data_IF_618603096600
#
_entry.id   IF_618603096600
#
_cell.length_a   1.000
_cell.length_b   1.000
_cell.length_c   1.000
_cell.angle_alpha   90.00
_cell.angle_beta   90.00
_cell.angle_gamma   90.00
#
_symmetry.space_group_name_H-M   'P 1'
#
loop_
_entity.id
_entity.type
_entity.pdbx_description
1 polymer ?
#
# COMPACT_ATOMS: atom_id res chain seq x y z
N UNK A 1 29.85 26.78 9.39
CA UNK A 1 28.45 27.40 8.58
C UNK A 1 27.81 27.98 10.13
N UNK A 2 27.34 27.17 10.66
CA UNK A 2 26.06 27.25 11.93
C UNK A 2 27.05 28.03 13.26
N UNK A 3 28.44 28.21 13.24
CA UNK A 3 29.03 28.48 14.33
C UNK A 3 29.44 30.06 14.20
N UNK A 4 29.14 30.47 12.96
CA UNK A 4 29.46 32.04 12.53
C UNK A 4 27.60 32.76 12.39
N UNK A 5 26.67 32.00 12.81
CA UNK A 5 25.30 32.49 12.74
C UNK A 5 24.66 31.72 13.95
N UNK A 6 24.69 31.52 14.99
CA UNK A 6 24.47 31.08 16.14
C UNK A 6 22.54 31.60 15.98
N UNK A 7 22.01 30.77 15.94
CA UNK A 7 20.51 30.35 16.61
C UNK A 7 19.98 30.67 17.77
N UNK A 8 19.15 31.34 18.15
CA UNK A 8 18.46 30.96 19.89
C UNK A 8 17.95 29.63 19.70
N UNK A 9 17.73 28.74 20.98
CA UNK A 9 16.72 27.69 20.96
C UNK A 9 15.16 28.14 20.69
N UNK A 10 14.23 27.12 20.24
CA UNK A 10 13.11 28.06 19.54
C UNK A 10 11.86 27.43 21.30
N UNK A 11 11.79 28.22 21.99
CA UNK A 11 11.27 27.38 23.18
C UNK A 11 9.91 27.01 22.78
N UNK A 12 8.76 27.61 21.79
CA UNK A 12 7.37 26.74 20.67
C UNK A 12 7.65 24.86 20.36
N UNK A 13 8.77 24.98 20.21
CA UNK A 13 9.00 23.56 20.05
C UNK A 13 9.12 23.03 21.12
N UNK A 14 9.62 23.36 22.23
CA UNK A 14 9.62 22.34 23.39
C UNK A 14 8.49 22.87 24.16
N UNK A 15 7.64 23.56 24.44
CA UNK A 15 6.69 23.69 24.90
C UNK A 15 5.70 22.33 24.38
N UNK A 16 5.92 22.30 22.61
CA UNK A 16 5.01 21.49 21.87
C UNK A 16 5.31 20.11 21.91
N UNK A 17 6.41 19.45 22.71
CA UNK A 17 7.05 18.37 22.95
C UNK A 17 6.08 18.44 24.47
N UNK A 18 6.70 18.81 25.46
CA UNK A 18 6.51 19.00 26.82
C UNK A 18 4.66 18.63 26.57
N UNK A 19 4.21 19.46 25.93
CA UNK A 19 2.44 19.29 25.64
C UNK A 19 2.39 17.64 25.25
N UNK A 20 2.74 17.43 24.43
CA UNK A 20 3.24 15.94 23.56
C UNK A 20 2.97 14.99 24.85
N UNK A 21 4.03 14.99 25.58
CA UNK A 21 4.38 14.14 26.77
C UNK A 21 2.96 13.68 27.11
N UNK A 22 2.41 15.61 28.03
CA UNK A 22 1.66 14.95 29.28
C UNK A 22 0.40 14.25 28.63
N UNK A 23 -0.32 14.85 27.57
CA UNK A 23 -1.54 14.23 26.69
C UNK A 23 -0.89 12.76 26.59
N UNK A 24 0.03 12.35 26.17
CA UNK A 24 0.32 10.70 25.43
C UNK A 24 0.36 10.40 27.41
N UNK A 25 0.91 10.71 28.21
CA UNK A 25 0.92 10.50 29.63
C UNK A 25 -0.51 10.11 30.10
N UNK A 26 -1.04 11.57 30.15
CA UNK A 26 -2.72 11.25 30.68
C UNK A 26 -3.40 10.54 30.39
N UNK A 27 -3.82 10.64 29.24
CA UNK A 27 -4.77 10.00 28.27
C UNK A 27 -3.96 8.52 28.41
N UNK A 28 -3.15 8.10 28.19
CA UNK A 28 -2.54 6.87 28.24
C UNK A 28 -2.95 5.87 29.40
N UNK A 29 -2.05 6.66 30.77
CA UNK A 29 -2.05 5.81 31.87
C UNK A 29 -3.26 5.62 32.85
N UNK A 30 -4.71 7.38 31.91
CA UNK A 30 -5.84 6.54 32.50
C UNK A 30 -6.89 5.33 31.82
N UNK A 31 -6.50 5.22 30.54
CA UNK A 31 -7.48 4.41 30.05
C UNK A 31 -6.81 3.15 29.73
N UNK A 32 -5.29 2.71 29.95
CA UNK A 32 -4.67 1.44 30.56
C UNK A 32 -4.68 0.89 31.95
N UNK A 33 -4.99 2.13 32.47
CA UNK A 33 -5.04 1.31 33.95
C UNK A 33 -6.77 1.06 33.71
N UNK A 34 -7.63 1.72 33.62
CA UNK A 34 -9.45 1.45 33.82
C UNK A 34 -9.76 0.57 32.79
N UNK A 35 -8.67 -0.02 31.76
CA UNK A 35 -9.12 -1.21 30.48
C UNK A 35 -8.61 -2.44 31.44
N UNK A 36 -7.44 -2.36 31.22
CA UNK A 36 -6.74 -3.38 32.25
C UNK A 36 -7.45 -3.78 33.65
N UNK A 37 -7.59 -2.98 34.71
CA UNK A 37 -8.46 -3.54 35.72
C UNK A 37 -9.76 -4.31 35.86
N UNK A 38 -10.34 -3.34 35.00
CA UNK A 38 -11.96 -4.15 34.15
C UNK A 38 -11.62 -5.04 33.39
N UNK A 39 -10.72 -5.28 32.66
CA UNK A 39 -10.61 -6.78 31.70
C UNK A 39 -10.65 -7.80 32.23
N UNK A 40 -9.11 -7.82 33.41
CA UNK A 40 -8.47 -8.20 34.12
C UNK A 40 -9.32 -9.21 35.14
N UNK A 41 -10.46 -8.47 35.46
CA UNK A 41 -11.24 -8.85 36.78
C UNK A 41 -12.63 -9.25 36.32
N UNK A 42 -13.08 -9.13 34.82
CA UNK A 42 -14.35 -9.55 34.13
C UNK A 42 -13.67 -10.97 32.74
N UNK A 43 -12.77 -11.05 32.68
CA UNK A 43 -12.07 -12.41 31.85
C UNK A 43 -11.26 -12.90 32.51
N UNK A 44 -11.28 -14.27 33.08
CA UNK A 44 -10.05 -15.30 33.54
C UNK A 44 -8.51 -15.57 32.47
N UNK A 45 -8.74 -15.49 31.44
CA UNK A 45 -8.01 -15.35 30.36
C UNK A 45 -6.89 -14.28 29.88
N UNK A 46 -7.49 -13.38 30.53
CA UNK A 46 -6.68 -12.03 30.37
C UNK A 46 -5.39 -11.91 31.51
N UNK A 47 -5.73 -12.64 32.47
CA UNK A 47 -4.92 -13.14 34.03
C UNK A 47 -3.96 -11.70 34.32
N UNK A 48 -2.86 -11.36 34.43
CA UNK A 48 -2.29 -10.19 34.74
C UNK A 48 -1.47 -9.69 33.54
N UNK A 49 -2.09 -9.71 32.59
CA UNK A 49 -1.37 -9.13 30.80
C UNK A 49 -1.90 -7.89 31.51
N UNK A 50 -1.12 -6.77 30.69
CA UNK A 50 -1.56 -4.98 30.58
C UNK A 50 -2.25 -5.12 29.41
N UNK A 51 -3.23 -4.50 29.04
CA UNK A 51 -4.01 -3.81 27.88
C UNK A 51 -3.99 -2.30 27.87
N UNK A 52 -2.75 -2.51 26.92
CA UNK A 52 -2.72 -0.58 26.36
C UNK A 52 -3.28 0.05 25.85
N UNK A 53 -3.75 1.18 25.98
CA UNK A 53 -3.87 2.47 25.34
C UNK A 53 -2.94 3.49 24.85
N UNK A 54 -3.08 4.42 23.73
CA UNK A 54 -2.49 5.18 23.73
C UNK A 54 -3.13 5.86 22.35
N UNK A 55 -3.46 7.48 22.76
CA UNK A 55 -3.84 8.08 21.60
C UNK A 55 -3.58 8.36 19.76
N UNK A 56 -2.07 7.77 19.88
CA UNK A 56 -1.52 7.41 18.34
C UNK A 56 -1.77 5.90 18.40
N UNK A 57 -1.24 5.18 19.13
CA UNK A 57 -1.83 3.42 19.25
C UNK A 57 -2.54 3.13 18.71
N UNK A 58 -3.81 3.52 19.07
CA UNK A 58 -5.51 2.92 19.14
C UNK A 58 -5.61 3.17 17.41
N UNK A 59 -5.92 4.11 16.64
CA UNK A 59 -5.73 4.55 15.70
C UNK A 59 -4.97 3.40 14.62
N UNK A 60 -4.04 3.14 15.06
CA UNK A 60 -2.79 2.89 14.04
C UNK A 60 -3.03 1.18 13.86
N UNK A 61 -3.81 0.83 15.15
CA UNK A 61 -4.04 -1.13 15.17
C UNK A 61 -5.30 -0.88 14.85
N UNK A 62 -6.12 0.18 14.26
CA UNK A 62 -7.24 0.65 13.49
C UNK A 62 -7.69 -0.01 11.75
N UNK A 63 -6.32 0.63 11.71
CA UNK A 63 -5.89 0.86 9.96
C UNK A 63 -5.58 -0.74 10.05
N UNK A 64 -4.99 -1.22 10.60
CA UNK A 64 -5.01 -3.48 10.38
C UNK A 64 -6.05 -3.86 10.70
N UNK A 65 -6.80 -3.73 11.84
CA UNK A 65 -8.24 -4.51 12.17
C UNK A 65 -9.15 -4.09 11.24
N UNK A 66 -9.21 -3.09 10.32
CA UNK A 66 -9.72 -2.30 9.15
C UNK A 66 -9.79 -3.35 8.14
N UNK A 67 -8.59 -3.38 8.29
CA UNK A 67 -7.79 -3.69 6.67
C UNK A 67 -8.61 -5.66 6.98
N UNK A 68 -8.10 -6.17 7.82
CA UNK A 68 -8.43 -7.51 8.29
C UNK A 68 -10.14 -7.64 8.09
N UNK A 69 -10.29 -6.92 8.70
CA UNK A 69 -12.35 -7.11 8.56
C UNK A 69 -12.70 -7.39 7.02
N UNK A 70 -12.11 -6.21 6.26
CA UNK A 70 -12.22 -5.93 5.01
C UNK A 70 -11.85 -7.13 3.98
N UNK A 71 -10.73 -8.16 4.36
CA UNK A 71 -10.68 -8.87 3.82
C UNK A 71 -11.06 -10.39 4.09
N UNK A 72 -11.77 -10.30 5.10
CA UNK A 72 -12.68 -11.49 5.93
C UNK A 72 -14.45 -11.18 5.04
N UNK A 73 -14.59 -10.00 5.15
CA UNK A 73 -16.18 -9.97 4.59
C UNK A 73 -16.15 -9.88 3.26
N UNK A 74 -14.93 -9.80 2.51
CA UNK A 74 -14.88 -9.83 1.09
C UNK A 74 -15.70 -10.98 0.27
N UNK A 75 -16.27 -10.71 -0.43
CA UNK A 75 -17.03 -11.79 -1.15
C UNK A 75 -16.58 -11.86 -2.40
N UNK A 76 -15.98 -12.85 -3.36
CA UNK A 76 -15.32 -12.89 -4.19
C UNK A 76 -16.60 -12.96 -5.40
N UNK A 77 -16.35 -12.28 -6.43
CA UNK A 77 -17.49 -12.58 -7.56
C UNK A 77 -16.48 -12.70 -8.99
N UNK A 78 -17.33 -14.00 -9.48
CA UNK A 78 -16.64 -14.56 -10.86
C UNK A 78 -17.24 -13.18 -11.96
N UNK A 79 -15.83 -13.08 -12.95
CA UNK A 79 -16.31 -12.59 -13.93
C UNK A 79 -15.18 -13.26 -14.86
N UNK A 80 -15.60 -12.55 -15.96
CA UNK A 80 -15.20 -13.03 -17.76
C UNK A 80 -14.66 -11.68 -18.29
N UNK A 81 -13.98 -12.08 -19.17
CA UNK A 81 -13.00 -10.74 -20.03
C UNK A 81 -12.78 -11.88 -21.15
N UNK A 82 -12.89 -11.12 -22.48
CA UNK A 82 -12.57 -11.76 -23.79
C UNK A 82 -10.85 -11.20 -23.82
N UNK A 83 -10.44 -12.64 -24.26
CA UNK A 83 -8.51 -12.01 -24.50
C UNK A 83 -8.43 -12.59 -26.00
N UNK A 84 -7.71 -12.01 -26.44
CA UNK A 84 -7.23 -12.17 -28.32
C UNK A 84 -5.54 -12.30 -28.27
N UNK A 85 -4.79 -12.75 -28.50
CA UNK A 85 -3.74 -13.01 -28.88
C UNK A 85 -2.83 -13.11 -30.53
N UNK A 86 -2.40 -12.63 -31.03
CA UNK A 86 -2.02 -12.83 -32.15
C UNK A 86 -0.12 -12.92 -31.80
N UNK A 87 0.12 -14.35 -32.43
CA UNK A 87 1.15 -14.85 -32.62
C UNK A 87 1.78 -14.61 -34.60
N UNK A 88 3.43 -13.88 -34.43
CA UNK A 88 3.88 -13.59 -35.70
C UNK A 88 5.85 -13.72 -35.69
N UNK A 89 5.86 -14.58 -36.68
CA UNK A 89 7.58 -14.58 -36.66
C UNK A 89 8.19 -13.47 -36.64
N UNK A 90 9.71 -13.46 -35.69
CA UNK A 90 10.21 -12.57 -35.20
C UNK A 90 11.25 -12.19 -35.95
N UNK A 91 10.92 -11.23 -36.62
CA UNK A 91 11.92 -10.16 -37.91
C UNK A 91 13.49 -10.15 -37.28
N UNK A 92 13.68 -10.31 -35.91
CA UNK A 92 15.37 -9.88 -35.52
C UNK A 92 15.54 -11.36 -35.21
N UNK A 93 14.99 -12.41 -35.03
CA UNK A 93 15.03 -13.74 -34.47
C UNK A 93 14.44 -14.79 -35.47
N UNK A 94 15.21 -15.29 -36.67
CA UNK A 94 14.44 -16.46 -37.85
C UNK A 94 14.65 -17.73 -36.56
N UNK A 95 13.29 -18.18 -36.64
CA UNK A 95 12.95 -18.99 -35.69
C UNK A 95 12.04 -19.01 -34.66
N UNK A 96 12.14 -17.76 -34.08
CA UNK A 96 11.85 -17.45 -33.09
C UNK A 96 10.11 -16.67 -33.10
N UNK A 97 9.19 -17.29 -32.29
CA UNK A 97 7.40 -16.43 -32.61
C UNK A 97 8.08 -15.42 -31.46
N UNK A 98 6.55 -14.32 -31.99
CA UNK A 98 6.74 -13.66 -30.86
C UNK A 98 4.78 -13.21 -30.65
N UNK A 99 4.72 -13.14 -29.57
CA UNK A 99 2.35 -13.02 -29.23
C UNK A 99 2.93 -11.41 -28.64
N UNK A 100 1.70 -11.37 -29.07
CA UNK A 100 0.92 -10.14 -28.87
C UNK A 100 -0.38 -10.49 -27.86
N UNK A 101 -0.46 -9.85 -27.39
CA UNK A 101 -1.62 -9.95 -26.57
C UNK A 101 -2.57 -8.69 -27.00
N UNK A 102 -3.97 -8.34 -26.92
CA UNK A 102 -4.69 -7.37 -26.94
C UNK A 102 -5.84 -7.67 -25.69
N UNK A 103 -6.02 -6.22 -24.83
CA UNK A 103 -7.02 -6.13 -23.92
C UNK A 103 -8.21 -5.93 -24.30
N UNK A 104 -9.45 -6.37 -23.92
CA UNK A 104 -10.76 -6.07 -24.62
C UNK A 104 -11.17 -4.78 -23.54
N UNK A 105 -11.37 -3.62 -24.58
CA UNK A 105 -11.93 -2.29 -24.31
C UNK A 105 -12.74 -2.36 -23.03
N UNK A 106 -14.07 -3.13 -22.94
CA UNK A 106 -14.85 -3.16 -22.48
C UNK A 106 -14.13 -4.22 -20.39
N UNK A 107 -12.83 -4.95 -20.67
CA UNK A 107 -12.09 -5.16 -19.41
C UNK A 107 -12.50 -6.33 -19.01
N UNK A 108 -14.07 -6.66 -18.63
CA UNK A 108 -14.51 -7.23 -18.01
C UNK A 108 -16.10 -7.27 -17.75
N UNK A 109 -16.71 -8.29 -17.80
CA UNK A 109 -18.15 -8.58 -17.57
C UNK A 109 -18.19 -9.35 -16.10
N UNK A 110 -19.13 -9.23 -15.12
CA UNK A 110 -19.97 -9.86 -14.13
C UNK A 110 -20.85 -10.91 -14.43
N UNK A 111 -21.36 -10.87 -15.60
CA UNK A 111 -22.65 -11.87 -16.46
C UNK A 111 -21.92 -12.40 -17.11
N UNK A 112 -22.24 -14.13 -17.06
CA UNK A 112 -21.11 -15.07 -18.23
C UNK A 112 -22.07 -15.34 -19.47
N UNK A 113 -23.49 -14.71 -19.10
CA UNK A 113 -24.34 -14.87 -20.71
C UNK A 113 -23.70 -13.84 -21.69
N UNK A 114 -24.21 -12.89 -21.02
CA UNK A 114 -23.35 -11.50 -21.95
C UNK A 114 -22.29 -11.81 -22.31
N UNK A 115 -21.04 -11.86 -21.42
CA UNK A 115 -19.54 -12.25 -21.76
C UNK A 115 -19.34 -13.35 -22.96
N UNK A 116 -20.90 -14.31 -22.94
CA UNK A 116 -20.29 -15.65 -24.03
C UNK A 116 -20.98 -15.44 -25.19
N UNK A 117 -22.30 -14.26 -25.40
CA UNK A 117 -22.75 -13.85 -26.64
C UNK A 117 -21.63 -12.84 -27.46
N UNK A 118 -21.17 -12.22 -26.55
CA UNK A 118 -19.91 -11.36 -27.20
C UNK A 118 -19.13 -12.10 -27.66
N UNK A 119 -18.81 -13.02 -26.94
CA UNK A 119 -17.32 -14.22 -27.68
C UNK A 119 -18.27 -15.29 -28.70
N UNK A 120 -19.24 -15.12 -28.70
CA UNK A 120 -19.98 -16.22 -29.98
C UNK A 120 -19.81 -15.12 -31.29
N UNK A 121 -20.29 -14.17 -31.17
CA UNK A 121 -20.40 -12.86 -32.17
C UNK A 121 -18.54 -12.72 -32.20
N UNK A 122 -17.76 -12.96 -31.46
CA UNK A 122 -16.45 -12.57 -32.17
C UNK A 122 -15.53 -14.08 -32.67
N UNK A 123 -16.24 -15.52 -32.24
CA UNK A 123 -15.82 -16.62 -33.54
C UNK A 123 -16.11 -16.39 -34.56
N UNK A 124 -17.88 -15.95 -34.59
CA UNK A 124 -18.35 -16.07 -35.84
C UNK A 124 -17.89 -15.12 -36.45
N UNK A 125 -17.06 -14.06 -36.37
CA UNK A 125 -16.41 -13.40 -37.53
C UNK A 125 -15.07 -13.67 -37.77
N UNK A 126 -14.89 -15.04 -37.59
CA UNK A 126 -13.52 -15.47 -38.46
C UNK A 126 -12.13 -15.77 -37.99
N UNK A 127 -12.17 -14.71 -36.75
CA UNK A 127 -11.26 -14.30 -35.65
C UNK A 127 -10.34 -13.56 -36.64
N UNK A 128 -10.76 -12.68 -37.76
CA UNK A 128 -9.97 -12.21 -38.46
C UNK A 128 -10.02 -10.34 -37.71
N UNK A 129 -9.25 -9.91 -37.32
CA UNK A 129 -9.15 -9.00 -36.76
C UNK A 129 -8.41 -7.49 -37.74
N UNK A 130 -9.32 -6.17 -38.06
CA UNK A 130 -8.53 -4.99 -38.36
C UNK A 130 -7.86 -4.23 -37.47
N UNK A 131 -7.09 -3.68 -37.93
CA UNK A 131 -6.12 -2.48 -36.78
C UNK A 131 -6.76 -1.70 -37.56
N UNK A 132 -8.20 -0.99 -35.98
CA UNK A 132 -8.50 0.58 -36.58
C UNK A 132 -7.57 1.81 -36.05
N UNK A 133 -7.00 1.49 -35.32
CA UNK A 133 -5.77 2.64 -34.83
C UNK A 133 -4.54 1.76 -34.45
N UNK A 134 -3.83 3.02 -34.92
CA UNK A 134 -2.22 3.03 -34.58
C UNK A 134 -1.88 4.35 -33.76
N UNK A 135 -1.65 4.61 -32.78
CA UNK A 135 -1.14 5.47 -31.70
C UNK A 135 0.36 5.46 -31.34
N UNK A 136 1.24 5.88 -31.76
CA UNK A 136 2.55 6.19 -31.48
C UNK A 136 2.41 7.39 -30.13
N UNK A 137 2.95 7.52 -29.07
CA UNK A 137 2.97 8.40 -28.37
C UNK A 137 4.37 8.30 -27.69
N UNK A 138 5.55 9.35 -27.19
CA UNK A 138 6.47 9.37 -26.94
C UNK A 138 6.06 9.33 -24.72
N UNK A 139 6.36 8.33 -23.92
CA UNK A 139 6.28 8.36 -22.66
C UNK A 139 7.55 8.31 -22.15
N UNK A 140 7.58 9.69 -21.17
CA UNK A 140 8.65 9.53 -19.91
C UNK A 140 8.26 8.93 -18.51
N UNK A 141 9.55 8.22 -18.05
CA UNK A 141 9.63 8.17 -16.98
C UNK A 141 9.66 8.95 -16.36
N UNK A 142 9.38 9.79 -15.42
CA UNK A 142 9.94 10.45 -14.77
C UNK A 142 10.93 10.15 -13.38
N UNK A 143 12.01 11.39 -12.94
CA UNK A 143 13.17 10.69 -12.43
C UNK A 143 12.63 10.28 -10.81
N UNK A 144 12.46 10.19 -9.40
CA UNK A 144 12.39 9.96 -8.48
C UNK A 144 12.52 11.45 -7.75
N UNK A 145 11.43 12.38 -6.91
CA UNK A 145 11.63 13.20 -6.25
C UNK A 145 13.15 13.21 -5.13
N UNK A 146 13.57 14.27 -4.49
CA UNK A 146 14.20 14.07 -3.55
C UNK A 146 13.84 13.25 -2.48
N UNK A 147 14.62 12.14 -1.88
CA UNK A 147 13.91 11.70 -0.67
C UNK A 147 13.99 12.21 0.60
N UNK A 148 12.56 11.81 0.63
CA UNK A 148 11.87 12.38 2.42
C UNK A 148 11.70 11.34 3.56
N UNK A 149 11.75 11.34 4.74
CA UNK A 149 11.98 10.38 5.42
C UNK A 149 10.90 9.12 5.54
N UNK A 150 9.66 9.95 4.45
CA UNK A 150 8.18 8.05 4.85
C UNK A 150 8.62 7.88 3.65
N UNK A 151 9.54 8.29 2.58
CA UNK A 151 9.69 7.50 1.43
C UNK A 151 10.31 6.39 1.56
N UNK A 152 12.09 7.07 2.01
CA UNK A 152 13.07 6.19 2.72
C UNK A 152 12.70 5.16 3.72
N UNK A 153 11.59 5.51 4.25
CA UNK A 153 11.27 4.36 5.20
C UNK A 153 10.46 3.31 4.59
N UNK A 154 9.37 3.75 3.55
CA UNK A 154 8.78 3.02 2.72
C UNK A 154 9.50 1.87 1.96
N UNK A 155 10.86 2.52 1.20
CA UNK A 155 11.67 2.36 0.23
C UNK A 155 12.34 0.81 1.37
N UNK A 156 13.12 0.98 2.47
CA UNK A 156 13.83 0.25 3.22
C UNK A 156 12.75 -0.63 3.72
N UNK A 157 11.63 -0.20 4.01
CA UNK A 157 10.76 -1.87 4.18
C UNK A 157 10.62 -2.51 3.43
N UNK A 158 10.16 -1.97 1.93
CA UNK A 158 9.94 -2.63 0.71
C UNK A 158 11.22 -3.38 -0.09
N UNK A 159 11.76 -2.71 -0.22
CA UNK A 159 13.37 -3.57 -0.96
C UNK A 159 14.53 -3.83 -0.03
N UNK A 160 14.90 -3.83 1.30
CA UNK A 160 15.50 -4.02 2.14
C UNK A 160 14.97 -4.76 2.94
N UNK A 161 13.77 -4.89 3.78
CA UNK A 161 12.98 -5.79 4.73
C UNK A 161 13.35 -4.95 6.03
N UNK A 162 13.68 -3.89 6.21
CA UNK A 162 14.06 -3.43 7.08
C UNK A 162 12.53 -2.51 8.07
N UNK A 163 12.63 -2.53 9.28
CA UNK A 163 11.39 -2.02 10.05
C UNK A 163 11.70 -0.78 9.88
N UNK A 164 10.73 -0.11 10.18
CA UNK A 164 10.93 1.70 10.29
C UNK A 164 11.57 2.15 11.32
N UNK A 165 11.94 1.23 12.48
CA UNK A 165 12.80 1.79 13.74
C UNK A 165 13.86 1.21 13.54
N UNK A 166 14.40 -0.28 12.76
CA UNK A 166 15.83 -0.25 12.19
C UNK A 166 15.77 0.94 11.53
N UNK A 167 15.01 1.30 10.33
CA UNK A 167 15.77 2.06 9.21
C UNK A 167 16.38 3.28 10.17
N UNK A 168 15.33 3.85 10.77
CA UNK A 168 15.66 5.16 11.30
C UNK A 168 17.11 5.19 12.34
N UNK A 169 17.02 4.16 13.24
CA UNK A 169 18.62 3.90 14.20
C UNK A 169 19.92 3.58 13.08
N UNK A 170 19.33 2.72 11.63
CA UNK A 170 20.64 3.72 11.16
C UNK A 170 20.72 4.53 10.62
N UNK A 171 20.16 4.94 10.00
CA UNK A 171 19.70 6.78 9.39
C UNK A 171 20.43 7.66 10.46
N UNK A 172 20.08 7.34 11.27
CA UNK A 172 20.85 8.48 12.68
C UNK A 172 22.64 8.07 12.81
N UNK A 173 22.83 6.31 12.65
CA UNK A 173 24.03 6.30 12.94
C UNK A 173 25.01 6.83 11.90
N UNK A 174 24.51 7.12 10.76
CA UNK A 174 24.94 7.30 9.18
C UNK A 174 25.24 9.17 9.16
N UNK A 175 24.55 9.77 10.18
CA UNK A 175 23.97 10.80 10.38
C UNK A 175 24.79 11.40 10.85
N UNK A 176 25.30 10.73 12.17
CA UNK A 176 26.26 10.92 13.70
C UNK A 176 27.87 10.88 12.90
#
# INVERSE_FOLDING_TARGET
RTLKFPDRPNPRMNDAVDARQEIDLRIGAAFTRFQTLRLQNKFENVGNTVISFGPCQFPTLGFVVERSARIKAFRPENFWAITSSYEFDNPDKPGAKLSCNFNWERTRLYDRLACLVLYDACVEGGGEAVVTQCNERPTTRQRPVPLNTIEFQMRASRFLRMSSDVAMAVAEGLYQ
#
